data_IF_785792506337
#
_entry.id   IF_785792506337
#
_cell.length_a   1.000
_cell.length_b   1.000
_cell.length_c   1.000
_cell.angle_alpha   90.00
_cell.angle_beta   90.00
_cell.angle_gamma   90.00
#
_symmetry.space_group_name_H-M   'P 1'
#
loop_
_entity.id
_entity.type
_entity.pdbx_description
1 polymer ?
#
# COMPACT_ATOMS: atom_id res chain seq x y z
N UNK A 1 32.90 42.88 -34.42
CA UNK A 1 32.90 42.83 -32.67
C UNK A 1 31.58 41.59 -32.52
N UNK A 2 32.22 40.30 -32.23
CA UNK A 2 31.61 39.15 -32.44
C UNK A 2 30.27 39.35 -30.82
N UNK A 3 28.83 39.62 -30.98
CA UNK A 3 27.87 39.65 -29.62
C UNK A 3 27.68 38.31 -29.33
N UNK A 4 27.90 38.15 -28.44
CA UNK A 4 27.43 37.16 -27.59
C UNK A 4 26.24 36.96 -27.06
N UNK A 5 24.97 36.65 -27.53
CA UNK A 5 23.30 37.03 -27.37
C UNK A 5 23.68 35.57 -26.15
N UNK A 6 23.45 35.73 -25.09
CA UNK A 6 23.13 35.07 -23.73
C UNK A 6 21.19 34.75 -23.56
N UNK A 7 20.87 34.11 -23.78
CA UNK A 7 19.39 33.77 -23.63
C UNK A 7 18.71 34.80 -22.34
N UNK A 8 18.43 35.66 -22.18
CA UNK A 8 17.92 36.26 -21.12
C UNK A 8 16.72 35.04 -20.17
N UNK A 9 17.06 34.94 -18.56
CA UNK A 9 16.51 34.17 -18.50
C UNK A 9 15.21 35.13 -17.83
N UNK A 10 13.77 34.53 -18.12
CA UNK A 10 12.55 35.71 -18.00
C UNK A 10 12.78 35.62 -16.36
N UNK A 11 12.17 36.98 -15.80
CA UNK A 11 11.94 36.92 -14.43
C UNK A 11 10.96 37.28 -13.84
N UNK A 12 11.33 35.53 -12.79
CA UNK A 12 9.68 34.78 -12.39
C UNK A 12 8.82 36.16 -12.17
N UNK A 13 7.53 36.24 -12.39
CA UNK A 13 6.55 36.62 -11.69
C UNK A 13 6.49 37.12 -10.26
N UNK A 14 5.67 38.28 -10.40
CA UNK A 14 5.72 38.52 -8.47
C UNK A 14 5.29 37.30 -7.79
N UNK A 15 4.17 36.44 -8.00
CA UNK A 15 3.84 35.29 -7.85
C UNK A 15 4.86 34.25 -7.07
N UNK A 16 4.83 33.74 -5.64
CA UNK A 16 6.23 32.96 -5.68
C UNK A 16 5.12 31.65 -6.23
N UNK A 17 5.98 30.39 -6.93
CA UNK A 17 5.10 29.29 -6.97
C UNK A 17 5.81 28.49 -5.81
N UNK A 18 4.11 28.09 -5.40
CA UNK A 18 4.20 27.37 -3.90
C UNK A 18 4.46 25.85 -4.44
N UNK A 19 5.64 25.53 -3.55
CA UNK A 19 6.28 23.94 -3.69
C UNK A 19 4.99 23.41 -2.71
N UNK A 20 4.26 22.27 -3.71
CA UNK A 20 3.00 21.61 -2.83
C UNK A 20 3.92 20.31 -1.82
N UNK A 21 5.45 20.13 -1.67
CA UNK A 21 5.95 19.20 -1.56
C UNK A 21 6.01 19.90 -0.08
N UNK A 22 6.18 20.85 0.81
CA UNK A 22 6.01 21.90 1.69
C UNK A 22 4.91 22.13 2.61
N UNK A 23 3.52 21.81 1.63
CA UNK A 23 2.58 21.83 2.39
C UNK A 23 2.60 21.04 3.59
N UNK A 24 2.07 21.56 5.28
CA UNK A 24 2.01 20.86 5.86
C UNK A 24 1.21 19.40 6.24
N UNK A 25 -0.11 19.59 5.18
CA UNK A 25 -0.90 18.59 5.06
C UNK A 25 -0.20 17.30 4.34
N UNK A 26 0.43 17.56 2.93
CA UNK A 26 1.12 16.64 2.37
C UNK A 26 2.44 16.26 3.48
N UNK A 27 3.04 16.75 3.96
CA UNK A 27 4.54 16.34 4.88
C UNK A 27 3.24 15.22 5.66
N UNK A 28 2.50 15.75 6.63
CA UNK A 28 1.68 14.80 7.36
C UNK A 28 1.40 13.34 6.76
N UNK A 29 0.69 13.69 5.26
CA UNK A 29 0.24 12.46 4.64
C UNK A 29 1.56 11.53 4.36
N UNK A 30 2.91 12.24 3.72
CA UNK A 30 3.95 11.82 3.82
C UNK A 30 4.29 10.63 4.67
N UNK A 31 4.53 11.19 6.12
CA UNK A 31 4.81 10.62 7.20
C UNK A 31 4.20 9.61 7.62
N UNK A 32 2.45 9.48 7.65
CA UNK A 32 2.01 8.44 7.77
C UNK A 32 2.12 7.47 6.56
N UNK A 33 1.93 7.07 5.87
CA UNK A 33 2.74 6.24 4.61
C UNK A 33 4.32 5.79 4.94
N UNK A 34 4.87 6.56 5.78
CA UNK A 34 6.36 6.39 5.78
C UNK A 34 6.43 5.03 6.80
N UNK A 35 7.20 4.21 6.62
CA UNK A 35 8.00 3.13 7.50
C UNK A 35 8.76 3.80 8.87
N UNK A 36 7.77 4.22 9.64
CA UNK A 36 8.91 4.20 10.92
C UNK A 36 10.31 3.63 11.33
N UNK A 37 9.76 2.17 11.42
CA UNK A 37 10.60 0.98 11.94
C UNK A 37 10.45 -0.28 10.97
N UNK A 38 10.97 -0.92 10.68
CA UNK A 38 10.81 -2.42 10.56
C UNK A 38 10.33 -3.32 11.88
N UNK A 39 9.56 -4.32 11.08
CA UNK A 39 8.40 -5.09 12.68
C UNK A 39 9.40 -5.48 13.32
N UNK A 40 9.97 -5.56 14.77
CA UNK A 40 10.37 -6.32 15.64
C UNK A 40 9.71 -7.87 15.19
N UNK A 41 11.42 -8.83 14.93
CA UNK A 41 10.97 -10.53 14.53
C UNK A 41 10.51 -11.11 15.80
N UNK A 42 10.82 -10.67 16.78
CA UNK A 42 10.61 -11.36 18.16
C UNK A 42 9.18 -11.49 18.52
N UNK A 43 8.19 -9.63 18.12
CA UNK A 43 7.07 -10.40 18.31
C UNK A 43 6.34 -11.14 17.20
N UNK A 44 6.85 -11.52 16.10
CA UNK A 44 6.25 -12.22 14.76
C UNK A 44 6.49 -13.50 15.34
N UNK A 45 7.40 -13.93 15.90
CA UNK A 45 7.50 -15.42 16.63
C UNK A 45 7.16 -15.86 16.98
N UNK A 46 6.16 -14.83 18.31
CA UNK A 46 5.32 -15.29 18.90
C UNK A 46 3.67 -15.75 18.43
N UNK A 47 3.35 -15.35 17.46
CA UNK A 47 2.39 -16.08 16.85
C UNK A 47 2.12 -17.28 16.65
N UNK A 48 1.86 -18.12 17.89
CA UNK A 48 0.89 -19.14 17.49
C UNK A 48 -0.03 -19.92 16.64
N UNK A 49 0.18 -19.54 16.04
CA UNK A 49 -1.34 -20.17 14.47
C UNK A 49 -0.46 -21.06 13.82
N UNK A 50 -0.38 -21.96 14.50
CA UNK A 50 -0.36 -23.39 13.56
C UNK A 50 -1.41 -24.49 13.08
N UNK A 51 -2.27 -24.01 13.60
CA UNK A 51 -3.47 -25.14 13.15
C UNK A 51 -4.59 -24.43 12.33
N UNK A 52 -4.34 -23.24 12.01
CA UNK A 52 -5.25 -23.11 11.20
C UNK A 52 -4.99 -23.05 9.70
N UNK A 53 -5.74 -24.04 8.50
CA UNK A 53 -5.43 -23.99 7.67
C UNK A 53 -4.95 -22.72 6.80
N UNK A 54 -5.44 -21.91 7.00
CA UNK A 54 -5.67 -20.36 6.50
C UNK A 54 -4.82 -19.49 6.91
N UNK A 55 -4.24 -19.59 7.62
CA UNK A 55 -2.94 -18.75 8.34
C UNK A 55 -1.44 -19.18 8.55
N UNK A 56 -0.73 -19.26 7.87
CA UNK A 56 0.70 -19.89 7.96
C UNK A 56 1.68 -19.14 8.12
N UNK A 57 1.20 -18.37 9.44
CA UNK A 57 1.99 -17.24 9.67
C UNK A 57 3.29 -18.14 10.69
N UNK A 58 3.42 -19.11 11.02
CA UNK A 58 5.01 -20.13 11.77
C UNK A 58 5.98 -20.25 10.34
N UNK A 59 5.50 -20.47 9.08
CA UNK A 59 6.07 -20.51 7.96
C UNK A 59 6.71 -18.74 7.11
N UNK A 60 6.54 -18.11 8.16
CA UNK A 60 7.75 -16.76 7.41
C UNK A 60 8.85 -16.74 8.22
N UNK A 61 9.47 -16.86 6.86
CA UNK A 61 11.07 -16.21 7.59
C UNK A 61 10.93 -14.59 7.34
N UNK A 62 12.14 -14.08 8.55
CA UNK A 62 12.36 -13.14 8.77
C UNK A 62 12.78 -12.41 7.37
N UNK A 63 13.49 -13.10 6.85
CA UNK A 63 13.72 -12.86 5.68
C UNK A 63 13.37 -12.20 4.51
N UNK A 64 11.47 -12.89 4.59
CA UNK A 64 10.63 -12.59 3.79
C UNK A 64 9.70 -11.46 4.42
N UNK A 65 9.77 -11.36 5.54
CA UNK A 65 9.22 -10.08 6.16
C UNK A 65 9.62 -8.94 5.95
N UNK A 66 11.16 -8.89 6.17
CA UNK A 66 12.23 -7.68 5.51
C UNK A 66 12.10 -7.18 4.15
N UNK A 67 12.06 -8.34 3.27
CA UNK A 67 11.90 -7.96 2.03
C UNK A 67 10.32 -7.48 1.39
N UNK A 68 9.67 -7.82 2.47
CA UNK A 68 7.69 -7.03 1.61
C UNK A 68 7.97 -5.97 2.62
N UNK A 69 8.51 -5.64 3.76
CA UNK A 69 8.60 -4.62 4.09
C UNK A 69 9.45 -3.80 3.35
N UNK A 70 10.36 -3.91 2.80
CA UNK A 70 11.10 -3.30 1.95
C UNK A 70 10.16 -2.74 0.29
N UNK A 71 9.55 -3.37 0.11
CA UNK A 71 8.98 -3.33 -1.28
C UNK A 71 7.96 -2.74 -1.28
N UNK A 72 7.05 -2.70 0.02
CA UNK A 72 5.72 -2.06 0.44
C UNK A 72 6.08 -0.68 0.55
N UNK A 73 6.84 -0.39 1.17
CA UNK A 73 7.66 0.95 1.46
C UNK A 73 8.68 2.06 0.66
N UNK A 74 8.66 0.99 -0.51
CA UNK A 74 9.47 1.31 -1.67
C UNK A 74 8.92 3.27 -2.64
N UNK A 75 7.68 3.22 -2.50
CA UNK A 75 6.80 4.18 -2.86
C UNK A 75 5.66 4.68 -1.52
N UNK A 76 6.13 5.34 -0.84
CA UNK A 76 5.01 6.39 0.07
C UNK A 76 3.80 6.72 -0.10
N UNK A 77 2.94 6.63 -1.23
CA UNK A 77 1.48 6.85 -1.97
C UNK A 77 0.35 5.92 -1.43
N UNK A 78 -0.45 6.05 -0.77
CA UNK A 78 -1.42 5.06 -0.50
C UNK A 78 -2.13 4.46 -1.60
N UNK A 79 -2.26 5.21 -2.92
CA UNK A 79 -2.84 4.36 -3.79
C UNK A 79 -1.79 3.15 -4.61
N UNK A 80 -0.28 3.71 -4.55
CA UNK A 80 0.67 2.96 -4.87
C UNK A 80 0.34 1.26 -3.61
N UNK A 81 0.30 1.84 -2.31
CA UNK A 81 0.83 0.95 -1.35
C UNK A 81 -0.56 0.13 -1.23
N UNK A 82 -1.63 0.67 -1.24
CA UNK A 82 -3.21 -0.47 -1.45
C UNK A 82 -2.96 -1.43 -2.89
N UNK A 83 -2.54 -0.84 -4.33
CA UNK A 83 -2.60 -1.39 -5.30
C UNK A 83 -1.20 -2.61 -4.62
N UNK A 84 -0.35 -2.32 -4.04
CA UNK A 84 0.54 -3.39 -3.65
C UNK A 84 -0.02 -4.65 -2.68
N UNK A 85 -1.09 -4.44 -2.08
CA UNK A 85 -1.67 -5.27 -1.22
C UNK A 85 -3.03 -5.94 -2.06
N UNK A 86 -3.64 -5.40 -2.78
CA UNK A 86 -4.38 -5.97 -3.54
C UNK A 86 -3.93 -7.22 -4.87
N UNK A 87 -2.62 -6.86 -5.32
CA UNK A 87 -1.91 -8.35 -5.62
C UNK A 87 -1.75 -9.23 -5.01
N UNK A 88 -1.99 -9.24 -3.53
CA UNK A 88 -1.49 -10.44 -3.04
C UNK A 88 -2.69 -11.08 -2.21
N UNK A 89 -4.19 -10.44 -2.84
CA UNK A 89 -5.73 -10.52 -2.02
C UNK A 89 -6.23 -10.88 -2.78
N UNK A 90 -7.13 -11.97 -2.49
CA UNK A 90 -8.46 -12.46 -3.37
C UNK A 90 -9.47 -11.83 -2.55
N UNK A 91 -10.73 -11.02 -3.55
CA UNK A 91 -11.12 -10.06 -2.88
C UNK A 91 -12.94 -11.12 -3.47
N UNK A 92 -13.07 -11.53 -2.93
CA UNK A 92 -14.86 -12.09 -2.78
C UNK A 92 -15.97 -11.06 -2.78
N UNK A 93 -16.65 -11.29 -3.85
CA UNK A 93 -17.68 -10.15 -3.40
C UNK A 93 -18.61 -10.51 -3.49
N UNK A 94 -19.81 -10.08 -2.20
CA UNK A 94 -20.61 -10.29 -1.43
C UNK A 94 -21.92 -10.73 -2.28
N UNK A 95 -22.56 -11.95 -2.42
CA UNK A 95 -23.55 -12.31 -2.93
C UNK A 95 -24.72 -11.38 -2.51
N UNK A 96 -25.01 -10.60 -3.52
CA UNK A 96 -26.10 -9.46 -3.24
C UNK A 96 -27.32 -10.20 -3.74
N UNK A 97 -27.95 -10.29 -2.10
CA UNK A 97 -29.89 -11.05 -2.32
C UNK A 97 -30.23 -9.73 -2.79
N UNK A 98 -30.64 -10.37 -3.79
CA UNK A 98 -31.95 -9.22 -4.70
C UNK A 98 -33.27 -9.29 -3.13
N UNK A 99 -34.02 -8.00 -2.77
CA UNK A 99 -35.24 -8.09 -1.75
C UNK A 99 -36.01 -9.36 -2.93
N UNK A 100 -37.07 -9.85 -2.42
CA UNK A 100 -37.97 -9.95 -2.78
C UNK A 100 -39.10 -9.21 -3.20
N UNK A 101 -39.73 -8.85 -4.25
CA UNK A 101 -40.71 -7.87 -4.60
C UNK A 101 -41.49 -7.96 -3.30
N UNK A 102 -41.85 -7.62 -2.71
CA UNK A 102 -43.28 -7.49 -1.59
C UNK A 102 -43.02 -6.61 0.02
N UNK A 103 -41.40 -6.87 0.54
CA UNK A 103 -41.24 -6.39 1.58
C UNK A 103 -40.64 -5.39 1.78
N UNK A 104 -41.34 -3.87 2.16
CA UNK A 104 -40.93 -2.63 1.99
C UNK A 104 -40.27 -1.65 3.43
N UNK A 105 -39.32 -3.06 4.09
CA UNK A 105 -38.74 -2.86 5.43
C UNK A 105 -37.56 -2.01 4.59
N UNK A 106 -37.93 -0.58 5.21
CA UNK A 106 -36.33 0.00 5.60
C UNK A 106 -35.49 -0.95 5.98
N UNK A 107 -34.37 -1.08 5.81
CA UNK A 107 -33.03 -1.37 5.97
C UNK A 107 -32.16 -1.23 5.63
N UNK A 108 -31.33 0.24 6.36
CA UNK A 108 -30.08 1.12 5.89
C UNK A 108 -29.23 0.36 6.29
N UNK A 109 -29.05 -0.93 5.84
CA UNK A 109 -28.14 -1.58 6.23
C UNK A 109 -27.20 -1.62 5.48
N UNK A 110 -25.63 -0.60 6.11
CA UNK A 110 -24.69 -0.57 5.24
C UNK A 110 -23.34 -1.62 5.28
N UNK A 111 -23.69 -2.25 3.67
CA UNK A 111 -23.13 -3.06 3.65
C UNK A 111 -21.30 -3.07 3.68
N UNK A 112 -20.89 -3.61 4.61
CA UNK A 112 -19.52 -3.36 4.93
C UNK A 112 -19.16 -4.95 3.69
N UNK A 113 -18.00 -4.81 3.07
CA UNK A 113 -17.46 -5.73 2.38
C UNK A 113 -16.59 -6.29 2.79
N UNK A 114 -17.03 -7.71 3.46
CA UNK A 114 -16.07 -8.91 4.00
C UNK A 114 -14.84 -9.36 2.36
N UNK A 115 -13.64 -8.23 3.79
CA UNK A 115 -12.40 -8.97 2.84
C UNK A 115 -11.78 -10.31 3.75
N UNK A 116 -11.84 -11.31 2.60
CA UNK A 116 -11.55 -12.53 3.06
C UNK A 116 -9.94 -12.35 2.72
N UNK A 117 -8.68 -11.89 4.05
CA UNK A 117 -7.15 -12.11 3.05
C UNK A 117 -6.98 -13.72 2.95
N UNK A 118 -7.12 -14.16 2.01
CA UNK A 118 -6.38 -15.56 1.40
C UNK A 118 -5.05 -15.33 1.59
N UNK A 119 -4.01 -15.14 2.02
CA UNK A 119 -2.40 -14.54 1.70
C UNK A 119 -1.84 -16.51 0.87
N UNK A 120 -2.09 -16.14 -0.30
CA UNK A 120 -1.55 -17.50 -1.04
C UNK A 120 0.20 -16.77 -0.84
N UNK A 121 1.23 -17.65 -0.34
CA UNK A 121 2.83 -16.99 -0.59
C UNK A 121 2.84 -17.76 -2.15
N UNK A 122 3.31 -16.53 -3.06
CA UNK A 122 4.47 -16.82 -4.23
C UNK A 122 5.18 -17.38 -4.04
N UNK A 123 5.82 -18.29 -5.33
CA UNK A 123 6.32 -19.61 -4.57
C UNK A 123 8.00 -18.58 -4.67
N UNK A 124 8.73 -19.40 -4.51
CA UNK A 124 10.29 -18.48 -4.03
C UNK A 124 10.62 -17.25 -5.36
N UNK A 125 10.88 -16.19 -4.73
CA UNK A 125 11.41 -15.05 -6.06
C UNK A 125 12.56 -15.87 -6.36
N UNK A 126 12.91 -15.39 -8.41
CA UNK A 126 13.96 -15.91 -8.37
C UNK A 126 14.98 -14.90 -8.28
N UNK A 127 16.52 -15.67 -7.32
CA UNK A 127 17.52 -14.60 -7.39
C UNK A 127 17.60 -14.16 -9.04
N UNK A 128 18.27 -12.71 -8.83
CA UNK A 128 19.04 -12.33 -10.19
C UNK A 128 19.91 -12.66 -10.23
N UNK A 129 20.32 -13.58 -10.83
CA UNK A 129 21.83 -13.81 -11.07
C UNK A 129 21.97 -12.53 -11.97
N UNK A 130 24.14 -12.39 -11.26
CA UNK A 130 24.46 -11.66 -11.60
C UNK A 130 25.14 -11.69 -13.33
N UNK A 131 24.33 -10.28 -13.98
CA UNK A 131 25.53 -10.40 -15.10
C UNK A 131 26.60 -9.25 -14.94
#
# INVERSE_FOLDING_TARGET
MEVNIAPVEGNKGRKRIRDENKWKRNIKKRERYSSKRPPNLADITSCRHTKNEKLKCSTLNSQDIRQFHQAFYVKLNKIVQDNFMLKFMKVHVPKRRRRKVGNRAESRAKYHKKIEAVIECPGRMPRRGKM
#
